data_IF_090052945159
#
_entry.id   IF_090052945159
#
_cell.length_a   1.000
_cell.length_b   1.000
_cell.length_c   1.000
_cell.angle_alpha   90.00
_cell.angle_beta   90.00
_cell.angle_gamma   90.00
#
_symmetry.space_group_name_H-M   'P 1'
#
loop_
_entity.id
_entity.type
_entity.pdbx_description
1 polymer ?
#
# COMPACT_ATOMS: atom_id res chain seq x y z
N UNK A 1 -7.92 8.27 7.82
CA UNK A 1 -7.62 9.87 8.32
C UNK A 1 -6.28 10.13 7.76
N UNK A 2 -6.09 10.94 7.77
CA UNK A 2 -5.09 11.77 7.43
C UNK A 2 -4.62 12.51 8.46
N UNK A 3 -3.05 12.28 9.19
CA UNK A 3 -2.90 12.52 10.27
C UNK A 3 -1.34 14.17 9.87
N UNK A 4 -1.75 14.77 10.29
CA UNK A 4 -0.48 16.22 10.35
C UNK A 4 -0.55 16.82 11.47
N UNK A 5 0.71 17.14 11.35
CA UNK A 5 1.25 18.00 12.80
C UNK A 5 1.16 19.57 12.13
N UNK A 6 1.00 20.47 12.81
CA UNK A 6 0.97 21.79 11.98
C UNK A 6 2.64 22.09 12.72
N UNK A 7 3.50 22.87 11.60
CA UNK A 7 4.82 23.17 11.60
C UNK A 7 4.74 24.63 12.58
N UNK A 8 3.76 25.76 13.43
CA UNK A 8 4.03 26.57 13.82
C UNK A 8 3.35 26.56 15.03
N UNK A 9 2.08 25.68 15.73
CA UNK A 9 1.42 25.32 17.15
C UNK A 9 1.51 24.01 17.81
N UNK A 10 2.64 22.92 16.46
CA UNK A 10 2.84 21.65 16.89
C UNK A 10 1.63 20.71 17.33
N UNK A 11 0.26 20.65 17.32
CA UNK A 11 -0.53 20.44 17.57
C UNK A 11 -0.56 19.33 16.08
N UNK A 12 -1.54 18.46 16.74
CA UNK A 12 -2.00 17.24 15.69
C UNK A 12 -3.23 17.50 15.32
N UNK A 13 -3.48 17.49 13.64
CA UNK A 13 -4.79 17.93 13.33
C UNK A 13 -4.58 16.12 12.55
N UNK A 14 -5.95 16.36 12.37
CA UNK A 14 -6.87 14.57 11.74
C UNK A 14 -8.28 15.30 10.88
N UNK A 15 -7.61 14.74 9.82
CA UNK A 15 -8.53 15.30 8.69
C UNK A 15 -9.32 14.07 7.95
N UNK A 16 -10.50 14.06 7.44
CA UNK A 16 -10.85 13.09 6.73
C UNK A 16 -10.54 12.94 5.55
N UNK A 17 -10.28 11.48 5.10
CA UNK A 17 -9.77 11.62 3.28
C UNK A 17 -10.85 11.87 2.62
N UNK A 18 -10.57 12.77 1.39
CA UNK A 18 -11.57 13.61 0.14
C UNK A 18 -12.24 11.35 -0.47
N UNK A 19 -13.18 12.08 -0.65
CA UNK A 19 -14.27 11.01 -1.11
C UNK A 19 -13.57 10.17 -1.84
N UNK A 20 -13.45 8.68 -2.43
CA UNK A 20 -12.26 7.55 -2.86
C UNK A 20 -11.57 7.64 -2.79
N UNK A 21 -10.55 8.26 -1.81
CA UNK A 21 -9.07 8.32 -1.59
C UNK A 21 -9.51 6.85 -0.06
N UNK A 22 -8.49 5.83 -0.32
CA UNK A 22 -8.55 4.49 0.43
C UNK A 22 -7.35 4.61 1.47
N UNK A 23 -7.57 4.86 2.69
CA UNK A 23 -6.81 5.29 3.63
C UNK A 23 -5.40 4.46 3.86
N UNK A 24 -5.33 3.30 2.30
CA UNK A 24 -4.40 2.88 2.12
C UNK A 24 -3.06 3.00 1.73
N UNK A 25 -1.94 2.75 2.25
CA UNK A 25 -0.64 3.36 1.71
C UNK A 25 -0.33 3.07 -0.07
N UNK A 26 -1.05 2.29 0.07
CA UNK A 26 -1.23 2.23 -1.43
C UNK A 26 -2.29 1.25 -1.97
N UNK A 27 -2.70 2.39 -3.50
CA UNK A 27 -3.91 1.60 -3.99
C UNK A 27 -4.27 0.16 -4.22
N UNK A 28 -5.42 0.05 -4.49
CA UNK A 28 -6.43 -1.66 -5.21
C UNK A 28 -5.44 -2.27 -6.07
N UNK A 29 -5.00 -1.47 -7.22
CA UNK A 29 -4.26 -1.82 -8.47
C UNK A 29 -2.26 -2.73 -8.20
N UNK A 30 -2.16 -1.56 -7.20
CA UNK A 30 -0.43 -2.12 -7.07
C UNK A 30 -1.05 -3.37 -5.59
N UNK A 31 -1.68 -3.29 -4.99
CA UNK A 31 -2.00 -4.54 -3.91
C UNK A 31 -2.48 -5.81 -4.76
N UNK A 32 -3.28 -5.12 -5.77
CA UNK A 32 -2.93 -6.92 -6.78
C UNK A 32 -2.24 -7.50 -7.21
N UNK A 33 -1.39 -6.99 -7.75
CA UNK A 33 0.06 -7.11 -8.28
C UNK A 33 1.14 -7.47 -7.35
N UNK A 34 1.26 -7.24 -6.44
CA UNK A 34 1.81 -7.20 -5.12
C UNK A 34 1.87 -8.75 -5.15
N UNK A 35 0.52 -9.45 -4.37
CA UNK A 35 -0.53 -9.99 -3.97
C UNK A 35 0.06 -11.65 -5.52
N UNK A 36 -0.49 -10.79 -6.77
CA UNK A 36 0.07 -12.15 -7.86
C UNK A 36 1.29 -12.26 -8.12
N UNK A 37 2.20 -11.48 -7.66
CA UNK A 37 3.73 -12.00 -8.28
C UNK A 37 4.10 -12.60 -7.07
N UNK A 38 4.06 -12.49 -5.93
CA UNK A 38 4.21 -12.80 -4.43
C UNK A 38 3.72 -14.23 -4.42
N UNK A 39 2.02 -14.68 -5.12
CA UNK A 39 1.55 -15.86 -4.51
C UNK A 39 1.66 -16.51 -5.77
N UNK A 40 1.14 -16.02 -6.89
CA UNK A 40 1.06 -17.16 -8.26
C UNK A 40 2.50 -17.52 -8.49
N UNK A 41 3.08 -16.29 -8.56
CA UNK A 41 4.36 -16.42 -9.53
C UNK A 41 5.30 -16.64 -9.10
N UNK A 42 5.17 -16.89 -7.32
CA UNK A 42 5.98 -17.24 -6.26
C UNK A 42 7.48 -15.88 -6.72
N UNK A 43 7.44 -15.51 -6.96
CA UNK A 43 9.00 -14.55 -7.35
C UNK A 43 8.81 -13.68 -5.70
N UNK A 44 10.30 -13.73 -5.71
CA UNK A 44 11.14 -13.10 -4.02
C UNK A 44 10.64 -11.70 -4.08
N UNK A 45 10.41 -11.58 -2.59
CA UNK A 45 9.75 -10.26 -2.65
C UNK A 45 10.80 -8.93 -2.72
N UNK A 46 12.42 -9.39 -3.26
CA UNK A 46 13.27 -8.30 -3.92
C UNK A 46 13.03 -7.89 -5.27
N UNK A 47 12.42 -9.45 -6.02
CA UNK A 47 12.35 -9.24 -7.60
C UNK A 47 10.65 -8.72 -7.64
N UNK A 48 10.19 -8.46 -6.85
CA UNK A 48 8.59 -7.90 -6.49
C UNK A 48 8.74 -6.40 -6.41
N UNK A 49 10.06 -6.23 -5.53
CA UNK A 49 10.17 -4.66 -5.41
C UNK A 49 11.11 -3.88 -6.89
N UNK A 50 11.80 -4.70 -7.17
CA UNK A 50 12.03 -4.59 -8.92
C UNK A 50 10.83 -4.23 -10.00
N UNK A 51 10.13 -5.04 -9.84
CA UNK A 51 9.03 -5.44 -10.98
C UNK A 51 7.94 -4.13 -10.56
N UNK A 52 7.76 -3.69 -9.24
CA UNK A 52 6.60 -2.54 -9.42
C UNK A 52 7.75 -1.14 -9.13
N UNK A 53 8.99 -1.48 -9.05
CA UNK A 53 10.15 -0.27 -9.30
C UNK A 53 10.22 -0.09 -10.83
N UNK A 54 10.18 -1.07 -11.75
CA UNK A 54 10.67 -0.94 -13.25
C UNK A 54 8.44 -0.18 -13.90
N UNK A 55 7.76 -0.77 -13.33
CA UNK A 55 6.69 -0.98 -13.96
C UNK A 55 5.99 0.75 -13.48
N UNK A 56 5.85 0.98 -12.11
CA UNK A 56 5.41 2.21 -11.77
C UNK A 56 6.32 3.18 -11.23
N UNK A 57 7.62 3.23 -11.70
CA UNK A 57 8.13 3.83 -11.19
C UNK A 57 8.58 4.32 -10.00
N UNK A 58 8.15 3.00 -9.01
CA UNK A 58 7.33 3.16 -7.10
C UNK A 58 8.57 2.47 -6.24
N UNK A 59 9.23 3.50 -5.79
CA UNK A 59 10.40 2.65 -4.98
C UNK A 59 9.72 2.25 -3.61
N UNK A 60 9.37 0.47 -3.36
CA UNK A 60 8.95 0.15 -2.17
C UNK A 60 9.68 -1.00 -1.43
N UNK A 61 9.87 -0.56 -0.47
CA UNK A 61 10.71 -1.36 0.46
C UNK A 61 10.35 -3.24 0.33
N UNK A 62 11.30 -3.75 0.73
CA UNK A 62 11.18 -5.16 0.77
C UNK A 62 10.08 -5.47 2.14
N UNK A 63 10.20 -4.84 3.10
CA UNK A 63 9.37 -4.38 4.03
C UNK A 63 8.07 -4.50 3.71
N UNK A 64 7.55 -2.98 3.23
CA UNK A 64 6.13 -3.21 2.61
C UNK A 64 5.70 -3.97 1.56
N UNK A 65 6.57 -5.06 1.37
CA UNK A 65 6.23 -6.52 0.49
C UNK A 65 5.62 -6.91 1.19
N UNK A 66 6.31 -7.32 2.64
CA UNK A 66 6.07 -8.62 3.40
C UNK A 66 4.27 -8.06 3.96
N UNK A 67 4.54 -6.71 4.65
CA UNK A 67 3.06 -6.21 5.15
C UNK A 67 2.29 -6.69 4.34
N UNK A 68 2.33 -6.24 2.87
CA UNK A 68 1.02 -5.99 2.13
C UNK A 68 0.59 -8.03 1.71
N UNK A 69 1.82 -9.06 1.62
CA UNK A 69 1.74 -10.42 1.60
C UNK A 69 0.94 -10.88 2.43
N UNK A 70 1.43 -10.13 4.34
CA UNK A 70 0.87 -11.02 5.32
C UNK A 70 -0.87 -11.00 4.94
N UNK A 71 -1.54 -11.56 4.40
CA UNK A 71 -2.79 -11.04 4.51
C UNK A 71 -3.86 -10.10 4.87
N UNK A 72 -3.67 -9.36 3.57
CA UNK A 72 -5.07 -8.64 3.37
C UNK A 72 -6.38 -9.28 3.43
N UNK A 73 -6.42 -9.43 4.82
CA UNK A 73 -8.46 -10.15 4.49
C UNK A 73 -8.99 -9.06 3.59
N UNK A 74 -9.28 -9.59 2.68
CA UNK A 74 -10.11 -9.27 1.50
C UNK A 74 -11.27 -9.65 2.81
N UNK A 75 -11.61 -8.53 3.09
CA UNK A 75 -13.20 -8.58 3.74
C UNK A 75 -13.62 -8.61 1.91
N UNK A 76 -13.95 -9.75 1.36
CA UNK A 76 -15.25 -9.52 0.49
C UNK A 76 -16.83 -8.98 0.99
N UNK A 77 -16.58 -7.41 0.23
CA UNK A 77 -17.35 -6.67 0.79
C UNK A 77 -18.83 -7.08 -0.44
N UNK A 78 -18.44 -7.90 -1.17
CA UNK A 78 -19.80 -8.28 -1.97
C UNK A 78 -21.08 -7.76 -1.20
N UNK A 79 -21.89 -6.43 -1.05
CA UNK A 79 -23.03 -6.69 -0.43
C UNK A 79 -24.10 -7.11 -2.35
#
# INVERSE_FOLDING_TARGET
MEHGRCWRCRKRKSSKLPEGVTPDTFGPRVKSIIAALSGFYKNSKREVASIINDIFNLNISVGSISNLTITHKYKCTYK
#
